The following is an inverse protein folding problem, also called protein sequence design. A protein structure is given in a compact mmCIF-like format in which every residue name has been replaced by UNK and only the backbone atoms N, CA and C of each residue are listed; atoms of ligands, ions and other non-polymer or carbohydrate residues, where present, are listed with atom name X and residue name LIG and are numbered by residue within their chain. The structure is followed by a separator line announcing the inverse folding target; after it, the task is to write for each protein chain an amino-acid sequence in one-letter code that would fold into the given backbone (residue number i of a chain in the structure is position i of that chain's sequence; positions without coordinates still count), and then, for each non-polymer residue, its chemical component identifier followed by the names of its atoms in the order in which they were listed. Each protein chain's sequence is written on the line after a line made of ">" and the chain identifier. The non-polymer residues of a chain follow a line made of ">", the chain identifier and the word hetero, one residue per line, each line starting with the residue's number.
data_IF_032534179305
#
_entry.id   IF_032534179305
#
_cell.length_a   1.000
_cell.length_b   1.000
_cell.length_c   1.000
_cell.angle_alpha   90.00
_cell.angle_beta   90.00
_cell.angle_gamma   90.00
#
_symmetry.space_group_name_H-M   'P 1'
#
loop_
_entity.id
_entity.type
_entity.pdbx_description
1 polymer ?
#
# COMPACT_ATOMS: atom_id res chain seq x y z
N UNK A 1 -67.69 -16.19 -2.53
CA UNK A 1 -67.36 -14.88 -3.28
C UNK A 1 -67.97 -13.77 -2.76
N UNK A 2 -66.69 -12.56 -2.95
CA UNK A 2 -65.47 -12.15 -3.26
C UNK A 2 -64.86 -11.71 -2.48
N UNK A 3 -63.35 -11.92 -3.74
CA UNK A 3 -61.99 -11.23 -2.68
C UNK A 3 -61.96 -9.92 -2.89
N UNK A 4 -61.71 -9.03 -1.79
CA UNK A 4 -61.50 -7.43 -2.51
C UNK A 4 -60.24 -7.22 -1.80
N UNK A 5 -59.86 -5.89 -2.70
CA UNK A 5 -58.42 -5.39 -1.76
C UNK A 5 -57.07 -5.68 -1.36
N UNK A 6 -55.98 -5.98 -2.26
CA UNK A 6 -54.81 -5.71 -2.64
C UNK A 6 -54.58 -4.39 -2.23
N UNK A 7 -53.69 -4.13 -0.56
CA UNK A 7 -53.22 -3.55 -0.73
C UNK A 7 -52.10 -2.57 -1.07
N UNK A 8 -52.16 -1.12 -1.89
CA UNK A 8 -50.93 -0.28 -1.85
C UNK A 8 -50.23 0.43 -0.34
N UNK A 9 -49.19 1.06 -0.24
CA UNK A 9 -48.43 1.69 0.22
C UNK A 9 -48.24 1.07 1.78
N UNK A 10 -47.02 0.69 2.21
CA UNK A 10 -46.26 0.56 3.11
C UNK A 10 -44.41 1.00 2.08
N UNK A 11 -44.17 2.23 2.44
CA UNK A 11 -42.93 2.42 3.49
C UNK A 11 -41.60 1.81 2.92
N UNK A 12 -41.00 2.29 2.06
CA UNK A 12 -39.70 3.55 1.98
C UNK A 12 -38.65 2.98 3.07
N UNK A 13 -37.70 3.07 2.44
CA UNK A 13 -36.47 2.73 3.12
C UNK A 13 -35.87 0.93 2.73
N UNK A 14 -35.70 0.47 1.47
CA UNK A 14 -34.44 -0.35 1.47
C UNK A 14 -33.61 0.65 0.46
N UNK A 15 -33.37 1.92 0.74
CA UNK A 15 -32.02 2.68 0.00
C UNK A 15 -31.10 2.86 1.60
N UNK A 16 -29.99 2.20 1.19
CA UNK A 16 -28.59 2.79 2.03
C UNK A 16 -28.39 1.40 1.89
N UNK A 17 -26.40 1.68 1.81
CA UNK A 17 -25.81 0.69 1.82
C UNK A 17 -25.05 -0.30 0.34
N UNK A 18 -25.41 0.67 -0.47
CA UNK A 18 -24.16 0.67 -1.15
C UNK A 18 -23.80 2.23 -1.43
N UNK A 19 -23.29 2.80 -0.50
CA UNK A 19 -22.11 4.46 -1.12
C UNK A 19 -20.92 3.62 -0.84
N UNK A 20 -21.06 3.22 -2.69
CA UNK A 20 -19.64 3.54 -2.96
C UNK A 20 -19.44 4.84 -3.31
N UNK A 21 -18.97 5.32 -2.22
CA UNK A 21 -18.05 6.77 -2.80
C UNK A 21 -17.00 6.50 -3.65
N UNK A 22 -17.37 6.56 -4.36
CA UNK A 22 -16.27 7.31 -5.80
C UNK A 22 -15.99 8.51 -4.90
N UNK A 23 -15.20 8.48 -3.80
CA UNK A 23 -14.52 10.15 -3.68
C UNK A 23 -12.93 10.07 -4.32
N UNK A 24 -13.00 10.60 -4.99
CA UNK A 24 -11.82 11.43 -5.31
C UNK A 24 -10.74 11.52 -4.90
N UNK A 25 -10.55 10.80 -3.56
CA UNK A 25 -9.55 11.20 -1.98
C UNK A 25 -7.75 10.80 -2.84
N UNK A 26 -7.11 11.22 -2.90
CA UNK A 26 -5.83 10.88 -3.14
C UNK A 26 -5.65 10.00 -2.50
N UNK A 27 -4.91 8.87 -2.55
CA UNK A 27 -4.84 8.13 -1.72
C UNK A 27 -3.81 8.18 -0.37
N UNK A 28 -4.65 8.34 0.71
CA UNK A 28 -4.55 8.53 1.95
C UNK A 28 -3.82 7.57 2.56
N UNK A 29 -2.44 7.40 2.78
CA UNK A 29 -1.26 6.70 3.47
C UNK A 29 -1.87 7.16 5.08
N UNK A 30 -1.93 6.16 5.47
CA UNK A 30 -1.73 6.18 7.07
C UNK A 30 -0.46 6.80 8.06
N UNK A 31 -0.74 7.90 9.16
CA UNK A 31 0.34 8.13 9.65
C UNK A 31 1.96 7.89 10.19
N UNK A 32 1.70 6.53 10.29
CA UNK A 32 2.94 5.60 10.20
C UNK A 32 3.76 5.06 8.83
N UNK A 33 2.30 4.69 7.97
CA UNK A 33 2.54 4.44 6.41
C UNK A 33 3.88 6.12 5.99
N UNK A 34 2.91 7.24 6.34
CA UNK A 34 4.00 8.72 6.34
C UNK A 34 5.28 8.81 6.97
N UNK A 35 5.31 8.22 7.61
CA UNK A 35 6.74 8.51 8.62
C UNK A 35 7.67 7.58 7.92
N UNK A 36 6.85 6.52 7.51
CA UNK A 36 8.04 5.23 6.45
C UNK A 36 8.81 6.01 5.39
N UNK A 37 7.45 6.66 4.43
CA UNK A 37 7.80 7.36 3.37
C UNK A 37 8.96 8.81 3.73
N UNK A 38 8.68 9.15 4.68
CA UNK A 38 9.44 10.74 5.16
C UNK A 38 10.64 10.48 5.10
N UNK A 39 10.74 9.11 6.01
CA UNK A 39 12.11 9.05 6.36
C UNK A 39 12.85 7.89 5.03
N UNK A 40 12.87 7.31 4.26
CA UNK A 40 12.75 6.72 2.85
C UNK A 40 13.95 6.69 2.34
N UNK A 41 13.98 8.31 2.06
CA UNK A 41 15.46 8.56 1.25
C UNK A 41 16.49 8.33 2.06
N UNK A 42 16.32 8.33 3.36
CA UNK A 42 18.07 8.16 4.09
C UNK A 42 17.77 6.84 4.66
N UNK A 43 19.11 6.01 4.33
CA UNK A 43 19.11 4.94 4.32
C UNK A 43 19.19 4.08 6.04
N UNK A 44 19.71 5.26 6.65
CA UNK A 44 19.83 4.82 8.39
C UNK A 44 18.30 4.86 8.97
N UNK A 45 18.05 6.44 8.80
CA UNK A 45 16.31 6.73 9.41
C UNK A 45 15.32 5.47 8.70
N UNK A 46 15.55 5.11 7.52
CA UNK A 46 14.53 4.37 6.71
C UNK A 46 14.91 2.89 7.56
N UNK A 47 16.19 2.43 7.50
CA UNK A 47 16.26 1.04 8.66
C UNK A 47 15.13 1.35 10.36
N UNK A 48 15.86 2.46 10.92
CA UNK A 48 14.82 2.63 12.03
C UNK A 48 13.67 2.61 12.15
N UNK A 49 13.00 3.46 11.31
CA UNK A 49 11.33 3.08 10.97
C UNK A 49 11.13 2.07 10.24
N UNK A 50 11.40 1.17 9.55
CA UNK A 50 10.86 -0.09 9.20
C UNK A 50 10.88 -1.37 10.51
N UNK A 51 11.73 -1.18 11.13
CA UNK A 51 11.87 -1.87 12.19
C UNK A 51 11.12 -1.54 13.25
N UNK A 52 10.73 -0.25 13.52
CA UNK A 52 9.58 0.14 14.37
C UNK A 52 8.26 -0.51 13.86
N UNK A 53 8.07 -0.67 12.73
CA UNK A 53 7.00 -0.95 12.18
C UNK A 53 6.57 -2.07 12.00
N UNK A 54 7.81 -3.11 11.38
CA UNK A 54 7.64 -4.65 10.95
C UNK A 54 7.96 -5.46 11.92
N UNK A 55 6.89 -6.15 11.37
CA UNK A 55 7.03 -7.93 12.46
C UNK A 55 8.00 -8.27 11.70
N UNK A 56 8.94 -9.18 12.80
CA UNK A 56 9.84 -10.02 12.44
C UNK A 56 9.87 -10.52 11.80
N UNK A 57 10.66 -10.60 10.42
CA UNK A 57 11.20 -11.52 9.25
C UNK A 57 10.18 -10.73 7.88
N UNK A 58 9.28 -10.07 8.60
CA UNK A 58 8.54 -9.44 7.58
C UNK A 58 9.48 -8.59 5.84
N UNK A 59 10.10 -7.73 6.31
CA UNK A 59 11.10 -7.24 5.33
C UNK A 59 12.46 -7.58 5.09
N UNK A 60 12.54 -7.66 3.47
CA UNK A 60 13.88 -7.99 3.15
C UNK A 60 14.46 -6.77 3.32
N UNK A 61 15.88 -7.51 3.40
CA UNK A 61 17.06 -6.84 3.61
C UNK A 61 17.52 -5.73 2.71
N UNK A 62 17.09 -6.45 1.68
CA UNK A 62 17.46 -5.75 0.25
C UNK A 62 17.23 -4.16 0.42
N UNK A 63 15.54 -3.85 0.78
CA UNK A 63 14.74 -2.80 1.07
C UNK A 63 15.96 -1.51 1.65
N UNK A 64 16.81 -2.22 2.54
CA UNK A 64 17.56 -0.83 2.99
C UNK A 64 18.93 -1.22 2.53
N UNK A 65 19.35 -1.96 1.75
CA UNK A 65 21.23 -1.85 1.23
C UNK A 65 21.53 -0.65 -0.22
N UNK A 66 20.75 -0.28 -1.08
CA UNK A 66 20.38 0.84 -1.59
C UNK A 66 20.08 2.03 -1.11
N UNK A 67 20.80 3.16 -1.66
CA UNK A 67 20.05 4.59 -1.58
C UNK A 67 19.23 4.46 -2.75
N UNK A 68 17.59 4.72 -2.27
CA UNK A 68 16.25 4.94 -3.01
C UNK A 68 15.71 6.70 -2.81
N UNK A 69 14.89 6.70 -3.94
CA UNK A 69 14.11 8.03 -4.01
C UNK A 69 12.77 8.09 -2.73
N UNK A 70 12.02 9.28 -2.51
CA UNK A 70 10.67 9.11 -1.30
C UNK A 70 10.25 8.19 -2.38
N UNK A 71 9.68 7.17 -1.94
CA UNK A 71 8.65 6.40 -2.47
C UNK A 71 7.09 7.05 -2.79
N UNK A 72 6.77 6.88 -4.20
CA UNK A 72 5.01 7.21 -4.26
C UNK A 72 4.67 5.87 -3.93
N UNK A 73 2.85 6.57 -2.78
CA UNK A 73 1.90 5.32 -3.25
C UNK A 73 1.35 5.46 -4.25
N UNK A 74 1.33 4.62 -5.13
CA UNK A 74 0.34 4.58 -6.56
C UNK A 74 -1.14 3.94 -6.53
N UNK A 75 -1.39 2.87 -5.45
CA UNK A 75 -2.52 2.57 -4.93
C UNK A 75 -2.37 1.86 -3.73
N UNK A 76 -3.49 2.07 -3.25
CA UNK A 76 -4.17 1.25 -1.90
C UNK A 76 -5.30 0.23 -2.22
N UNK A 77 -5.24 -1.26 -1.01
CA UNK A 77 -6.73 -2.12 -1.35
C UNK A 77 -6.74 -2.24 0.41
N UNK A 78 -7.69 -2.48 0.81
CA UNK A 78 -8.38 -3.34 1.94
C UNK A 78 -8.29 -4.68 1.59
N UNK A 79 -7.76 -5.59 2.34
CA UNK A 79 -8.18 -7.02 2.56
C UNK A 79 -7.73 -8.17 3.14
N UNK A 80 -8.79 -9.09 3.68
CA UNK A 80 -8.96 -9.57 5.29
C UNK A 80 -8.56 -8.54 6.41
N UNK A 81 -8.41 -7.34 6.60
CA UNK A 81 -8.25 -6.16 7.50
C UNK A 81 -6.89 -5.44 7.69
N UNK A 82 -6.36 -6.29 6.30
CA UNK A 82 -4.82 -5.51 5.78
C UNK A 82 -4.70 -4.79 4.85
N UNK A 83 -4.51 -3.29 5.13
CA UNK A 83 -4.26 -2.18 3.99
C UNK A 83 -2.75 -2.36 3.56
N UNK A 84 -2.90 -3.08 2.24
CA UNK A 84 -1.91 -3.03 0.97
C UNK A 84 -1.91 -1.66 0.12
N UNK A 85 -0.44 -1.15 0.71
CA UNK A 85 0.13 0.02 -0.09
C UNK A 85 1.18 -0.32 -1.18
N UNK A 86 0.70 0.08 -2.24
CA UNK A 86 2.04 -0.66 -3.35
C UNK A 86 2.47 0.94 -3.83
N UNK A 87 3.70 0.79 -3.63
CA UNK A 87 4.85 1.96 -3.66
C UNK A 87 5.91 1.76 -5.30
N UNK A 88 6.18 2.66 -5.33
CA UNK A 88 7.36 2.72 -6.02
C UNK A 88 8.61 4.02 -6.05
N UNK A 89 9.52 3.68 -5.92
CA UNK A 89 11.04 4.61 -5.59
C UNK A 89 11.77 3.65 -6.83
N UNK A 90 12.81 4.71 -6.79
CA UNK A 90 13.74 5.04 -8.26
C UNK A 90 15.33 4.71 -6.76
N UNK A 91 15.95 3.54 -7.76
CA UNK A 91 17.12 3.66 -6.89
C UNK A 91 18.05 4.83 -7.49
N UNK A 92 18.61 5.15 -6.88
CA UNK A 92 20.04 6.31 -6.82
C UNK A 92 20.83 6.00 -7.20
N UNK A 93 21.53 5.13 -6.18
CA UNK A 93 23.16 4.39 -5.88
C UNK A 93 22.58 3.25 -5.25
N UNK A 94 23.80 2.02 -5.99
CA UNK A 94 23.64 0.80 -4.96
C UNK A 94 24.97 0.38 -5.55
N UNK A 95 25.59 0.21 -4.00
CA UNK A 95 26.95 -0.34 -4.27
C UNK A 95 27.03 -1.98 -4.65
N UNK A 96 25.95 -2.53 -4.27
CA UNK A 96 25.84 -3.89 -4.26
C UNK A 96 25.12 -4.53 -5.80
N UNK A 97 25.01 -3.40 -6.14
CA UNK A 97 24.27 -3.89 -7.19
C UNK A 97 24.11 -2.15 -8.49
N UNK A 98 25.23 -1.89 -9.26
CA UNK A 98 25.29 -1.03 -10.28
C UNK A 98 24.42 -1.05 -11.05
N UNK A 99 24.11 -2.15 -11.70
CA UNK A 99 23.08 -1.72 -12.73
C UNK A 99 21.58 -1.62 -12.39
N UNK A 100 21.34 -1.47 -10.75
CA UNK A 100 19.82 -1.48 -10.83
C UNK A 100 19.89 0.14 -10.70
N UNK A 101 20.78 1.16 -10.69
CA UNK A 101 20.64 2.25 -10.32
C UNK A 101 20.10 2.91 -11.86
N UNK A 102 18.85 3.72 -11.20
CA UNK A 102 17.92 4.54 -12.47
C UNK A 102 17.11 3.49 -12.54
N UNK A 103 17.31 2.13 -12.03
CA UNK A 103 15.69 1.47 -12.25
C UNK A 103 14.39 1.76 -10.81
N UNK A 104 13.41 1.79 -11.26
CA UNK A 104 12.05 1.71 -10.23
C UNK A 104 11.86 0.32 -9.61
N UNK A 105 12.07 0.13 -8.21
CA UNK A 105 11.49 -0.53 -7.56
C UNK A 105 9.95 -0.23 -6.97
N UNK A 106 9.17 -1.34 -7.37
CA UNK A 106 7.66 -1.62 -7.07
C UNK A 106 7.43 -2.97 -5.99
N UNK A 107 7.00 -2.16 -5.22
CA UNK A 107 6.49 -3.13 -3.71
C UNK A 107 5.46 -2.86 -3.35
N UNK A 108 4.74 -3.92 -2.37
CA UNK A 108 3.75 -3.75 -1.53
C UNK A 108 4.02 -4.06 -0.07
N UNK A 109 3.57 -3.18 0.56
CA UNK A 109 3.21 -3.06 1.92
C UNK A 109 2.19 -3.72 2.63
N UNK A 110 1.80 -4.45 3.27
CA UNK A 110 0.97 -4.71 4.00
C UNK A 110 0.57 -3.96 5.64
N UNK A 111 -0.33 -3.28 5.87
CA UNK A 111 -0.60 -2.89 7.34
C UNK A 111 -1.54 -3.36 7.83
N UNK A 112 -1.26 -3.91 8.87
CA UNK A 112 -2.45 -4.17 10.09
C UNK A 112 -1.90 -3.89 11.60
N UNK A 113 -3.18 -3.25 12.69
CA UNK A 113 -2.67 -2.43 13.55
C UNK A 113 -1.34 -1.82 13.81
N UNK A 114 -1.23 -0.60 12.79
CA UNK A 114 -0.27 0.16 12.86
C UNK A 114 1.22 -0.85 12.57
N UNK A 115 1.34 -1.84 12.01
CA UNK A 115 2.37 -2.90 12.31
C UNK A 115 2.64 -3.36 10.45
N UNK A 116 3.87 -3.05 9.73
CA UNK A 116 4.13 -4.13 8.10
C UNK A 116 3.88 -5.55 8.92
N UNK A 117 3.05 -6.08 8.37
CA UNK A 117 2.56 -7.62 8.45
C UNK A 117 3.09 -8.59 7.24
N UNK A 118 2.25 -7.51 5.88
CA UNK A 118 3.56 -8.23 4.70
C UNK A 118 4.19 -7.83 4.17
N UNK A 119 4.72 -8.01 3.31
CA UNK A 119 6.31 -7.51 2.03
C UNK A 119 5.72 -7.89 0.90
N UNK A 120 6.16 -7.77 -0.20
CA UNK A 120 6.46 -8.68 -1.24
C UNK A 120 6.68 -7.15 -2.48
N UNK A 121 7.58 -8.03 -2.84
CA UNK A 121 8.42 -7.15 -4.29
C UNK A 121 7.07 -7.20 -5.41
N UNK A 122 7.43 -6.09 -6.04
CA UNK A 122 6.20 -6.18 -7.50
C UNK A 122 7.24 -6.46 -8.18
N UNK A 123 6.21 -7.17 -9.51
CA UNK A 123 6.89 -7.35 -10.75
C UNK A 123 7.29 -6.30 -11.46
N UNK A 124 8.56 -5.94 -12.10
CA UNK A 124 9.18 -4.49 -13.07
C UNK A 124 8.13 -4.38 -13.82
N UNK A 125 7.34 -3.07 -13.85
CA UNK A 125 7.11 -2.01 -14.82
C UNK A 125 8.02 -2.06 -16.20
N UNK A 126 7.83 -2.71 -16.65
CA UNK A 126 8.59 -2.88 -18.20
C UNK A 126 10.26 -3.38 -18.34
N UNK A 127 10.27 -4.83 -18.00
CA UNK A 127 11.44 -5.31 -18.89
C UNK A 127 12.91 -5.68 -18.55
N UNK A 128 13.26 -5.07 -17.39
CA UNK A 128 14.57 -4.82 -16.72
C UNK A 128 13.80 -5.87 -15.46
N UNK A 129 14.27 -7.28 -15.33
CA UNK A 129 14.50 -8.47 -14.57
C UNK A 129 16.19 -8.39 -14.71
N UNK A 130 16.54 -7.96 -13.23
CA UNK A 130 17.89 -8.14 -12.88
C UNK A 130 17.86 -9.70 -12.20
N UNK A 131 18.46 -10.39 -12.50
CA UNK A 131 18.92 -12.10 -11.85
C UNK A 131 20.57 -11.37 -11.20
#
# INVERSE_FOLDING_TARGET
>A
MSKYFKGKRGILFLLLLISGTFGFFGIKASPEMREVINNFPNRAQREVVLQKFAEPGVLPKELTLCNMTKPIVTKSEEKDGITYYMLESTVEKCEHSPAATGTVRIFQMGWKDRKIVKFSWGGPKGGKVEY
#
